data_IF_887845219379
#
_entry.id   IF_887845219379
#
_cell.length_a   1.000
_cell.length_b   1.000
_cell.length_c   1.000
_cell.angle_alpha   90.00
_cell.angle_beta   90.00
_cell.angle_gamma   90.00
#
_symmetry.space_group_name_H-M   'P 1'
#
loop_
_entity.id
_entity.type
_entity.pdbx_description
1 polymer ?
#
# COMPACT_ATOMS: atom_id res chain seq x y z
N UNK A 1 -12.04 -20.31 -0.02
CA UNK A 1 -12.20 -18.76 0.17
C UNK A 1 -11.53 -17.95 0.36
N UNK A 2 -11.86 -16.86 0.17
CA UNK A 2 -10.82 -15.71 0.87
C UNK A 2 -11.85 -14.97 1.27
N UNK A 3 -11.28 -14.18 2.66
CA UNK A 3 -11.98 -13.30 3.74
C UNK A 3 -11.43 -11.94 3.08
N UNK A 4 -12.75 -11.10 2.48
CA UNK A 4 -12.26 -9.65 2.61
C UNK A 4 -12.17 -9.26 3.48
N UNK A 5 -10.99 -8.49 4.59
CA UNK A 5 -11.07 -8.28 5.42
C UNK A 5 -10.05 -6.76 5.65
N UNK A 6 -9.63 -6.35 4.36
CA UNK A 6 -8.42 -5.42 3.88
C UNK A 6 -7.80 -4.59 5.39
N UNK A 7 -7.27 -5.66 5.63
CA UNK A 7 -6.61 -5.68 7.03
C UNK A 7 -5.53 -4.85 7.32
N UNK A 8 -4.61 -4.49 5.89
CA UNK A 8 -3.62 -3.55 5.46
C UNK A 8 -3.93 -2.69 3.87
N UNK A 9 -4.27 -2.01 4.37
CA UNK A 9 -3.94 -0.95 3.01
C UNK A 9 -2.09 -0.31 2.91
N UNK A 10 -1.57 -0.94 1.79
CA UNK A 10 -0.06 -0.60 1.75
C UNK A 10 0.53 0.18 0.39
N UNK A 11 1.46 0.69 0.43
CA UNK A 11 2.23 1.47 -0.47
C UNK A 11 3.70 0.38 -0.56
N UNK A 12 3.83 0.80 -1.81
CA UNK A 12 5.54 0.47 -1.57
C UNK A 12 6.41 1.62 -2.52
N UNK A 13 7.77 1.53 -2.15
CA UNK A 13 8.48 2.77 -2.57
C UNK A 13 9.08 2.31 -3.67
N UNK A 14 9.38 3.31 -4.94
CA UNK A 14 10.58 3.08 -5.89
C UNK A 14 11.51 4.00 -5.24
N UNK A 15 12.70 3.19 -4.97
CA UNK A 15 14.42 3.78 -4.70
C UNK A 15 15.16 4.02 -5.77
N UNK A 16 15.63 4.76 -5.56
CA UNK A 16 17.09 4.68 -6.28
C UNK A 16 18.28 4.85 -5.57
N UNK A 17 19.57 4.32 -5.36
CA UNK A 17 20.45 5.28 -4.90
C UNK A 17 21.16 6.27 -4.87
N UNK A 18 20.84 7.17 -3.34
CA UNK A 18 21.35 8.42 -3.48
C UNK A 18 22.71 8.99 -4.02
N UNK A 19 24.10 7.77 -4.16
CA UNK A 19 24.75 8.58 -4.95
C UNK A 19 24.91 8.68 -6.12
N UNK A 20 23.96 7.79 -6.78
CA UNK A 20 23.83 7.20 -7.84
C UNK A 20 22.85 8.17 -8.87
N UNK A 21 21.75 8.92 -8.05
CA UNK A 21 20.46 9.92 -8.29
C UNK A 21 21.52 11.40 -8.62
N UNK A 22 22.36 11.81 -7.61
CA UNK A 22 23.47 12.61 -7.10
C UNK A 22 25.03 12.58 -8.24
N UNK A 23 25.04 11.55 -8.24
CA UNK A 23 26.02 11.25 -9.63
C UNK A 23 25.49 12.20 -10.96
N UNK A 24 24.10 11.89 -11.55
CA UNK A 24 23.74 12.56 -12.33
C UNK A 24 23.77 14.38 -12.72
N UNK A 25 23.99 14.80 -13.75
CA UNK A 25 23.40 16.11 -13.88
C UNK A 25 21.92 16.88 -13.26
N UNK A 26 21.72 17.62 -12.92
CA UNK A 26 20.61 18.60 -12.37
C UNK A 26 19.29 18.34 -13.28
N UNK A 27 19.62 18.25 -14.57
CA UNK A 27 18.59 17.92 -15.62
C UNK A 27 18.42 16.29 -15.58
N UNK A 28 18.98 15.51 -15.62
CA UNK A 28 18.22 14.25 -15.46
C UNK A 28 17.84 14.35 -13.80
N UNK A 29 18.67 14.50 -13.32
CA UNK A 29 17.65 14.20 -11.64
C UNK A 29 16.44 14.85 -11.48
N UNK A 30 15.99 16.13 -12.37
CA UNK A 30 14.92 16.38 -12.48
C UNK A 30 14.28 15.11 -13.62
N UNK A 31 14.36 14.83 -14.62
CA UNK A 31 13.45 13.98 -14.90
C UNK A 31 13.27 12.66 -14.93
N UNK A 32 14.36 12.47 -13.64
CA UNK A 32 14.00 11.01 -12.89
C UNK A 32 12.78 11.57 -12.28
N UNK A 33 12.67 12.26 -11.33
CA UNK A 33 12.01 12.53 -10.58
C UNK A 33 10.57 12.94 -11.19
N UNK A 34 10.06 13.35 -12.46
CA UNK A 34 9.00 13.56 -13.00
C UNK A 34 8.78 12.41 -13.47
N UNK A 35 9.52 11.64 -14.17
CA UNK A 35 9.30 10.37 -14.44
C UNK A 35 8.36 9.22 -13.27
N UNK A 36 9.20 9.64 -11.80
CA UNK A 36 8.35 8.91 -10.75
C UNK A 36 7.25 9.19 -10.59
N UNK A 37 6.72 10.81 -11.07
CA UNK A 37 5.24 11.08 -10.94
C UNK A 37 4.24 10.58 -11.61
N UNK A 38 4.96 10.46 -12.89
CA UNK A 38 4.29 10.06 -14.02
C UNK A 38 3.78 8.48 -13.74
N UNK A 39 4.92 7.96 -13.16
CA UNK A 39 4.62 6.33 -13.27
C UNK A 39 3.83 6.29 -11.89
N UNK A 40 4.01 6.77 -10.75
CA UNK A 40 3.00 6.65 -9.72
C UNK A 40 1.57 7.14 -9.98
N UNK A 41 1.41 7.98 -10.99
CA UNK A 41 -0.14 8.73 -11.53
C UNK A 41 -0.68 6.99 -12.02
N UNK A 42 0.23 6.34 -13.42
CA UNK A 42 0.09 5.62 -14.30
C UNK A 42 -0.29 4.08 -13.29
N UNK A 43 0.27 3.89 -12.20
CA UNK A 43 0.67 3.10 -11.49
C UNK A 43 -0.72 2.29 -10.93
N UNK A 44 -1.20 3.96 -9.95
CA UNK A 44 -2.35 3.70 -9.11
C UNK A 44 -4.03 3.77 -10.06
N UNK A 45 -3.76 3.79 -11.70
CA UNK A 45 -4.62 3.69 -12.12
C UNK A 45 -4.67 2.25 -12.36
N UNK A 46 -3.59 1.69 -12.95
CA UNK A 46 -3.47 0.10 -13.11
C UNK A 46 -4.17 -0.69 -11.91
N UNK A 47 -3.52 -0.55 -10.90
CA UNK A 47 -3.47 -0.81 -9.62
C UNK A 47 -4.80 -1.10 -9.35
N UNK A 48 -5.88 -0.27 -9.60
CA UNK A 48 -7.27 -0.06 -9.35
C UNK A 48 -8.03 -1.32 -10.13
N UNK A 49 -7.85 0.01 -11.35
CA UNK A 49 -7.92 -1.39 -12.33
C UNK A 49 -8.01 -2.98 -12.41
N UNK A 50 -6.96 -3.29 -11.94
CA UNK A 50 -6.14 -5.14 -11.48
C UNK A 50 -6.62 -5.78 -10.46
N UNK A 51 -7.12 -4.95 -9.55
CA UNK A 51 -7.81 -5.32 -8.52
C UNK A 51 -9.23 -5.78 -9.01
N UNK A 52 -10.18 -5.11 -9.57
CA UNK A 52 -11.20 -6.12 -10.42
C UNK A 52 -11.34 -7.06 -10.62
N UNK A 53 -10.09 -6.71 -11.90
CA UNK A 53 -9.73 -8.15 -13.05
C UNK A 53 -9.19 -9.45 -11.84
N UNK A 54 -8.34 -8.95 -10.65
CA UNK A 54 -8.34 -10.64 -10.12
C UNK A 54 -9.23 -10.59 -9.00
N UNK A 55 -10.04 -10.10 -8.61
CA UNK A 55 -11.89 -10.49 -7.61
C UNK A 55 -12.08 -11.50 -8.81
N UNK A 56 -12.22 -11.38 -10.16
CA UNK A 56 -12.98 -12.02 -11.30
C UNK A 56 -12.10 -13.24 -11.54
N UNK A 57 -10.91 -12.84 -11.37
CA UNK A 57 -9.94 -14.29 -11.86
C UNK A 57 -9.76 -15.41 -11.06
N UNK A 58 -9.70 -15.28 -9.58
CA UNK A 58 -9.50 -15.61 -8.10
C UNK A 58 -11.74 -16.54 -7.85
N UNK A 59 -12.71 -15.66 -8.17
CA UNK A 59 -13.53 -16.65 -8.69
C UNK A 59 -14.07 -17.36 -9.57
N UNK A 60 -13.79 -17.30 -10.72
CA UNK A 60 -13.50 -17.60 -12.05
C UNK A 60 -12.63 -19.14 -12.02
N UNK A 61 -11.47 -19.36 -11.13
CA UNK A 61 -10.72 -20.23 -10.48
C UNK A 61 -11.40 -21.13 -9.54
N UNK A 62 -12.70 -21.15 -8.79
CA UNK A 62 -12.72 -21.63 -7.56
C UNK A 62 -13.08 -20.74 -6.54
N UNK A 63 -12.22 -19.83 -6.18
CA UNK A 63 -12.54 -19.15 -5.11
C UNK A 63 -13.40 -18.36 -4.69
N UNK A 64 -14.15 -18.76 -3.74
CA UNK A 64 -15.77 -18.07 -2.81
C UNK A 64 -15.28 -16.66 -1.82
N UNK A 65 -15.20 -15.80 -2.32
CA UNK A 65 -15.16 -14.24 -1.70
C UNK A 65 -16.30 -14.52 -0.15
N UNK A 66 -15.76 -14.01 0.85
CA UNK A 66 -16.87 -14.26 1.86
C UNK A 66 -16.42 -12.50 2.78
N UNK A 67 -17.34 -12.18 2.59
CA UNK A 67 -17.73 -10.46 3.59
C UNK A 67 -17.70 -10.50 5.04
N UNK A 68 -16.61 -9.76 5.36
CA UNK A 68 -15.56 -9.94 6.83
C UNK A 68 -16.20 -8.47 7.66
N UNK A 69 -16.41 -8.60 8.56
CA UNK A 69 -17.01 -7.87 10.04
C UNK A 69 -15.90 -6.91 10.17
N UNK A 70 -14.92 -6.01 9.46
CA UNK A 70 -13.79 -5.22 8.90
C UNK A 70 -13.50 -4.28 10.30
N UNK A 71 -14.92 -3.93 10.89
CA UNK A 71 -14.96 -3.40 12.09
C UNK A 71 -14.23 -4.51 13.39
N UNK A 72 -15.12 -5.54 13.34
CA UNK A 72 -14.63 -6.31 14.06
C UNK A 72 -12.96 -7.00 14.28
N UNK A 73 -13.05 -7.09 13.25
CA UNK A 73 -11.45 -7.30 12.56
C UNK A 73 -10.57 -6.09 13.10
N UNK A 74 -10.82 -5.00 12.72
CA UNK A 74 -9.98 -3.75 12.95
C UNK A 74 -9.73 -3.61 14.60
N UNK A 75 -10.86 -3.48 15.43
CA UNK A 75 -10.58 -3.81 17.12
C UNK A 75 -9.90 -4.92 17.45
N UNK A 76 -9.97 -6.00 17.09
CA UNK A 76 -9.28 -7.06 17.50
C UNK A 76 -7.38 -7.00 17.04
N UNK A 77 -7.59 -6.35 15.49
CA UNK A 77 -5.71 -5.95 14.98
C UNK A 77 -5.40 -5.23 16.18
N UNK A 78 -6.06 -3.98 16.55
CA UNK A 78 -5.43 -3.10 17.49
C UNK A 78 -5.34 -2.98 18.21
N UNK A 79 -5.29 -4.28 19.34
CA UNK A 79 -4.81 -4.47 20.23
C UNK A 79 -3.24 -5.08 19.83
N UNK A 80 -3.34 -5.94 18.87
CA UNK A 80 -1.54 -6.40 18.24
C UNK A 80 -0.84 -5.67 18.07
N UNK A 81 -1.47 -4.70 17.37
CA UNK A 81 -0.94 -3.46 16.86
C UNK A 81 -0.44 -2.82 17.61
N UNK A 82 -1.19 -2.32 18.68
CA UNK A 82 -0.54 -1.76 20.07
C UNK A 82 0.63 -1.84 21.00
N UNK A 83 0.53 -3.54 20.83
CA UNK A 83 1.32 -4.58 22.05
C UNK A 83 2.83 -4.52 21.02
N UNK A 84 2.61 -4.02 19.94
CA UNK A 84 4.25 -4.05 18.77
C UNK A 84 4.84 -3.10 18.34
N UNK A 85 4.28 -1.64 18.71
CA UNK A 85 4.65 -0.59 18.41
C UNK A 85 5.61 -0.08 19.52
N UNK A 86 6.39 0.88 19.27
CA UNK A 86 7.24 1.45 20.67
C UNK A 86 6.59 2.70 20.60
N UNK A 87 6.36 3.22 21.39
CA UNK A 87 6.25 4.59 22.30
C UNK A 87 5.88 5.62 20.93
N UNK A 88 7.37 5.98 19.84
CA UNK A 88 6.89 6.90 18.80
C UNK A 88 6.12 6.06 17.58
N UNK A 89 5.79 4.77 17.88
CA UNK A 89 5.35 4.55 16.78
C UNK A 89 3.78 4.75 16.92
N UNK A 90 3.48 4.61 18.34
CA UNK A 90 2.20 4.77 18.37
C UNK A 90 1.67 6.08 18.83
N UNK A 91 2.36 7.11 18.97
CA UNK A 91 2.16 8.39 18.90
C UNK A 91 2.38 9.23 17.21
N UNK A 92 2.98 8.36 16.48
CA UNK A 92 2.72 8.42 14.95
C UNK A 92 1.71 7.83 13.90
N UNK A 93 1.27 6.94 14.99
CA UNK A 93 -0.12 6.07 14.43
C UNK A 93 -1.37 6.77 14.92
N UNK A 94 -1.20 7.48 15.91
CA UNK A 94 -2.30 8.34 16.26
C UNK A 94 -2.69 9.29 15.59
N UNK A 95 -1.60 9.82 15.03
CA UNK A 95 -1.62 10.53 14.10
C UNK A 95 -1.94 11.15 13.03
N UNK A 96 -1.71 9.88 12.48
CA UNK A 96 -2.17 9.09 10.73
C UNK A 96 -3.67 8.52 10.83
N UNK A 97 -4.29 8.28 12.21
CA UNK A 97 -5.45 7.81 12.46
C UNK A 97 -6.62 9.12 12.25
N UNK A 98 -6.23 9.92 12.36
CA UNK A 98 -7.21 11.50 12.94
C UNK A 98 -7.02 12.11 10.95
#
# INVERSE_FOLDING_TARGET
CINMTAHVRSWIYVVIGEVKLNSMPPELQAIVKQAAVDMQTYENELFLAEEEKLKEKLTKAGMTLVDSDQKAFAEIAKVAVMESLTAEQKALLEKIKN
#
